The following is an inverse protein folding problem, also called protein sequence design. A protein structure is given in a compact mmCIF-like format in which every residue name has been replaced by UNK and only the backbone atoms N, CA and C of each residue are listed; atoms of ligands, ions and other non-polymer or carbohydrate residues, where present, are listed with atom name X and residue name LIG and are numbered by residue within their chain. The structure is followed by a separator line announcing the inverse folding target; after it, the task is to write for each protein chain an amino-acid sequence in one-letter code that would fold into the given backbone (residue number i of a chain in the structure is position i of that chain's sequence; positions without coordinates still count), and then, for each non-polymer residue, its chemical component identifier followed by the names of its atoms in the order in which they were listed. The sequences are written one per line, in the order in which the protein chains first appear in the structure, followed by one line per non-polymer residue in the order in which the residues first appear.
data_IF_743567029354
#
_entry.id   IF_743567029354
#
_cell.length_a   1.000
_cell.length_b   1.000
_cell.length_c   1.000
_cell.angle_alpha   90.00
_cell.angle_beta   90.00
_cell.angle_gamma   90.00
#
_symmetry.space_group_name_H-M   'P 1'
#
loop_
_entity.id
_entity.type
_entity.pdbx_description
1 polymer ?
#
# COMPACT_ATOMS: atom_id res chain seq x y z
N UNK A 1 -5.57 -40.69 20.38
CA UNK A 1 -4.57 -39.31 19.42
C UNK A 1 -4.95 -38.82 18.40
N UNK A 2 -4.82 -37.65 18.07
CA UNK A 2 -5.23 -37.06 17.02
C UNK A 2 -3.84 -37.00 15.77
N UNK A 3 -3.69 -37.58 14.79
CA UNK A 3 -3.11 -37.41 13.47
C UNK A 3 -3.00 -36.32 12.96
N UNK A 4 -2.34 -34.96 12.79
CA UNK A 4 -2.17 -34.01 11.61
C UNK A 4 -1.21 -34.00 10.73
N UNK A 5 -2.21 -34.57 9.37
CA UNK A 5 -0.73 -33.54 7.87
C UNK A 5 -1.31 -32.83 7.25
N UNK A 6 0.06 -31.92 6.62
CA UNK A 6 -0.40 -30.54 5.93
C UNK A 6 -0.41 -29.32 7.11
N UNK A 7 -0.25 -29.45 8.12
CA UNK A 7 0.02 -28.45 9.00
C UNK A 7 0.61 -27.21 8.42
N UNK A 8 0.01 -26.17 8.18
CA UNK A 8 0.69 -24.68 7.25
C UNK A 8 0.10 -24.81 5.62
N UNK A 9 -0.39 -25.93 5.26
CA UNK A 9 -0.49 -26.06 4.10
C UNK A 9 -2.20 -25.55 3.75
N UNK A 10 -2.19 -25.76 2.49
CA UNK A 10 -3.52 -25.61 1.64
C UNK A 10 -4.74 -26.20 2.22
N UNK A 11 -3.61 -27.54 2.34
CA UNK A 11 -5.08 -29.14 2.67
C UNK A 11 -4.35 -30.20 3.73
N UNK A 12 -5.29 -30.05 4.51
CA UNK A 12 -5.07 -30.33 5.29
C UNK A 12 -5.79 -31.42 6.18
N UNK A 13 -5.52 -32.86 6.94
CA UNK A 13 -5.78 -33.66 7.15
C UNK A 13 -5.82 -34.27 8.55
N UNK A 14 -7.19 -34.04 9.04
CA UNK A 14 -6.47 -34.64 10.79
C UNK A 14 -7.52 -36.03 10.86
N UNK A 15 -6.73 -37.18 11.18
CA UNK A 15 -7.31 -38.38 11.45
C UNK A 15 -7.62 -38.72 13.31
N UNK A 16 -8.53 -39.58 13.60
CA UNK A 16 -8.32 -40.27 14.65
C UNK A 16 -9.29 -41.57 14.82
N UNK A 17 -9.32 -42.51 15.59
CA UNK A 17 -9.97 -43.57 15.89
C UNK A 17 -10.92 -43.03 17.12
N UNK A 18 -10.92 -41.77 17.43
CA UNK A 18 -11.87 -41.45 18.76
C UNK A 18 -12.37 -39.91 17.75
N UNK A 19 -13.97 -40.16 17.93
CA UNK A 19 -15.01 -39.15 17.66
C UNK A 19 -14.56 -37.62 17.95
N UNK A 20 -14.73 -37.93 19.27
CA UNK A 20 -14.29 -36.80 20.41
C UNK A 20 -13.10 -35.80 20.57
N UNK A 21 -11.91 -37.25 20.07
CA UNK A 21 -10.23 -36.67 20.16
C UNK A 21 -10.79 -35.29 18.68
N UNK A 22 -11.29 -35.77 17.76
CA UNK A 22 -11.23 -35.25 16.52
C UNK A 22 -11.97 -33.81 16.63
N UNK A 23 -13.12 -34.18 17.42
CA UNK A 23 -14.03 -32.92 17.43
C UNK A 23 -13.28 -31.71 18.47
N UNK A 24 -12.60 -32.32 19.48
CA UNK A 24 -11.85 -31.21 19.97
C UNK A 24 -10.72 -30.92 19.22
N UNK A 25 -9.74 -31.59 18.41
CA UNK A 25 -8.76 -31.30 17.14
C UNK A 25 -9.18 -29.67 16.49
N UNK A 26 -10.47 -30.45 16.06
CA UNK A 26 -10.99 -29.44 14.85
C UNK A 26 -11.19 -27.44 15.47
N UNK A 27 -11.56 -28.01 16.61
CA UNK A 27 -11.79 -26.52 17.94
C UNK A 27 -10.35 -25.62 17.62
N UNK A 28 -8.86 -25.98 17.52
CA UNK A 28 -7.74 -25.45 16.85
C UNK A 28 -7.41 -25.50 15.89
N UNK A 29 -8.37 -25.59 14.72
CA UNK A 29 -7.87 -25.14 13.81
C UNK A 29 -7.83 -23.79 13.29
N UNK A 30 -6.73 -22.93 12.70
CA UNK A 30 -6.79 -21.70 12.40
C UNK A 30 -6.54 -21.53 10.70
N UNK A 31 -6.79 -20.47 10.62
CA UNK A 31 -6.98 -19.94 9.17
C UNK A 31 -5.96 -18.69 9.31
N UNK A 32 -4.89 -18.27 8.13
CA UNK A 32 -4.00 -17.65 8.11
C UNK A 32 -3.87 -16.65 7.18
N UNK A 33 -4.14 -15.50 7.02
CA UNK A 33 -4.05 -14.99 5.30
C UNK A 33 -2.57 -14.84 5.30
N UNK A 34 -2.18 -15.52 4.23
CA UNK A 34 -0.76 -15.22 3.94
C UNK A 34 -0.30 -14.29 3.12
N UNK A 35 -1.39 -13.88 2.09
CA UNK A 35 -1.19 -13.56 0.99
C UNK A 35 -1.48 -11.56 0.86
N UNK A 36 -1.35 -10.96 2.36
CA UNK A 36 -1.74 -9.50 2.26
C UNK A 36 -2.54 -9.10 1.77
N UNK A 37 -3.84 -9.61 1.09
CA UNK A 37 -4.97 -8.85 0.40
C UNK A 37 -6.08 -8.68 1.10
N UNK A 38 -6.52 -7.35 1.30
CA UNK A 38 -7.60 -7.07 1.91
C UNK A 38 -9.04 -7.28 1.13
N UNK A 39 -10.10 -7.17 1.98
CA UNK A 39 -11.28 -7.38 1.29
C UNK A 39 -11.64 -8.56 -0.13
N UNK A 40 -11.08 -9.62 0.18
CA UNK A 40 -11.05 -10.98 -0.33
C UNK A 40 -12.11 -11.93 0.44
N UNK A 41 -12.05 -13.08 -0.43
CA UNK A 41 -13.05 -14.07 0.32
C UNK A 41 -12.01 -15.45 -0.48
N UNK A 42 -11.76 -16.15 0.47
CA UNK A 42 -11.76 -17.77 0.26
C UNK A 42 -12.45 -18.92 0.62
N UNK A 43 -13.05 -19.39 -0.24
CA UNK A 43 -13.68 -20.71 0.10
C UNK A 43 -12.93 -21.96 0.92
N UNK A 44 -13.17 -22.47 1.87
CA UNK A 44 -13.25 -23.72 2.48
C UNK A 44 -14.00 -24.71 2.09
N UNK A 45 -13.46 -26.01 1.80
CA UNK A 45 -13.89 -27.26 1.57
C UNK A 45 -13.80 -27.69 3.15
N UNK A 46 -14.83 -28.56 3.86
CA UNK A 46 -14.64 -29.32 4.39
C UNK A 46 -15.54 -30.65 4.12
N UNK A 47 -14.60 -31.62 4.10
CA UNK A 47 -14.89 -33.69 4.14
C UNK A 47 -14.60 -34.41 4.83
N UNK A 48 -15.65 -35.07 5.02
CA UNK A 48 -15.19 -36.08 6.23
C UNK A 48 -16.50 -37.33 5.59
N UNK A 49 -15.94 -38.57 5.71
CA UNK A 49 -16.67 -39.89 5.36
C UNK A 49 -17.72 -39.72 4.57
N UNK A 50 -17.28 -38.90 3.20
CA UNK A 50 -18.87 -38.93 2.48
C UNK A 50 -19.56 -37.98 2.51
N UNK A 51 -19.20 -37.03 3.38
CA UNK A 51 -19.98 -35.80 3.45
C UNK A 51 -18.68 -34.48 3.26
N UNK A 52 -19.40 -33.35 2.45
CA UNK A 52 -18.91 -32.15 1.91
C UNK A 52 -19.79 -31.29 2.81
N UNK A 53 -19.21 -29.98 3.12
CA UNK A 53 -19.75 -28.68 2.68
C UNK A 53 -18.40 -28.11 2.76
N UNK A 54 -18.94 -26.33 2.04
CA UNK A 54 -18.41 -25.51 1.58
C UNK A 54 -18.56 -24.34 2.77
N UNK A 55 -17.70 -23.28 3.56
CA UNK A 55 -17.74 -21.88 4.16
C UNK A 55 -17.30 -20.90 3.44
N UNK A 56 -17.48 -20.29 3.57
CA UNK A 56 -16.16 -18.82 3.04
C UNK A 56 -15.90 -18.22 4.07
N UNK A 57 -14.67 -17.85 3.56
CA UNK A 57 -13.37 -16.95 5.11
C UNK A 57 -13.45 -15.68 4.51
N UNK A 58 -14.03 -14.31 5.04
CA UNK A 58 -14.11 -13.09 4.38
C UNK A 58 -12.80 -12.21 5.12
N UNK A 59 -11.69 -12.14 4.31
CA UNK A 59 -10.80 -10.96 4.75
C UNK A 59 -10.82 -9.92 4.48
N UNK A 60 -10.88 -9.03 5.82
CA UNK A 60 -11.31 -7.49 5.89
C UNK A 60 -10.35 -6.29 6.69
N UNK A 61 -10.59 -5.59 6.89
CA UNK A 61 -10.10 -4.99 8.09
C UNK A 61 -11.65 -4.72 8.60
N UNK A 62 -10.81 -4.48 10.20
CA UNK A 62 -11.50 -4.22 11.40
C UNK A 62 -12.19 -2.58 11.41
N UNK A 63 -13.02 -2.19 10.85
CA UNK A 63 -13.59 -0.59 11.10
C UNK A 63 -14.07 -0.68 12.60
N UNK A 64 -12.84 0.48 13.21
CA UNK A 64 -13.65 0.80 14.71
C UNK A 64 -13.89 2.36 14.37
N UNK A 65 -15.17 2.49 15.16
CA UNK A 65 -15.37 3.69 14.87
C UNK A 65 -14.62 5.05 16.05
N UNK A 66 -13.96 6.06 15.38
CA UNK A 66 -12.84 6.62 16.86
C UNK A 66 -13.73 8.30 16.04
N UNK A 67 -13.15 8.87 17.45
CA UNK A 67 -13.25 10.79 17.45
C UNK A 67 -12.19 11.08 17.76
N UNK A 68 -11.50 11.66 16.63
CA UNK A 68 -10.33 11.98 16.87
C UNK A 68 -10.16 13.54 17.10
N UNK A 69 -9.07 14.20 17.74
CA UNK A 69 -8.77 15.45 18.16
C UNK A 69 -8.22 15.99 17.24
N UNK A 70 -8.66 16.61 15.90
CA UNK A 70 -7.60 17.42 15.55
C UNK A 70 -6.92 18.70 15.53
N UNK A 71 -7.47 19.07 16.66
CA UNK A 71 -6.63 20.25 17.09
C UNK A 71 -7.68 21.56 17.22
N UNK A 72 -7.05 22.61 17.29
CA UNK A 72 -7.85 23.94 16.96
C UNK A 72 -7.61 24.84 15.30
N UNK A 73 -8.53 24.67 15.09
CA UNK A 73 -8.71 25.71 13.45
C UNK A 73 -7.63 26.35 13.21
N UNK A 74 -6.58 25.68 12.57
CA UNK A 74 -5.49 26.49 12.09
C UNK A 74 -3.94 25.78 12.56
N UNK A 75 -4.22 25.21 14.00
CA UNK A 75 -3.15 23.97 14.60
C UNK A 75 -3.43 22.60 14.67
N UNK A 76 -3.16 22.35 13.67
CA UNK A 76 -3.56 20.54 13.44
C UNK A 76 -2.53 19.95 14.35
N UNK A 77 -3.06 18.89 14.74
CA UNK A 77 -2.09 18.23 16.16
C UNK A 77 -1.92 17.39 14.80
N UNK A 78 -0.52 16.96 14.27
CA UNK A 78 -0.74 15.87 13.61
C UNK A 78 -0.29 14.59 13.71
N UNK A 79 0.65 14.18 15.16
CA UNK A 79 1.20 13.36 15.11
C UNK A 79 -0.21 12.65 16.04
N UNK A 80 -1.64 13.53 16.24
CA UNK A 80 -3.04 12.67 16.99
C UNK A 80 -3.64 11.91 15.61
N UNK A 81 -3.14 12.63 14.27
CA UNK A 81 -4.35 12.24 13.30
C UNK A 81 -3.67 11.58 12.62
N UNK A 82 -2.22 11.90 12.39
CA UNK A 82 -1.73 11.25 11.07
C UNK A 82 -0.67 10.20 11.57
N UNK A 83 -0.36 9.04 10.83
CA UNK A 83 0.55 7.73 10.88
C UNK A 83 1.40 7.54 9.34
N UNK A 84 2.47 7.66 9.38
CA UNK A 84 3.16 7.72 8.03
C UNK A 84 3.50 6.39 8.01
N UNK A 85 3.41 5.75 6.82
CA UNK A 85 3.12 4.01 6.70
C UNK A 85 4.59 4.11 5.25
N UNK A 86 5.55 3.26 5.47
CA UNK A 86 6.55 2.86 4.21
C UNK A 86 6.74 1.59 4.52
N UNK A 87 7.21 0.65 3.42
CA UNK A 87 8.00 -0.58 3.56
C UNK A 87 9.43 -0.29 3.16
N UNK A 88 10.05 -0.99 3.81
CA UNK A 88 11.36 -1.80 3.11
C UNK A 88 12.06 -2.78 2.68
N UNK A 89 12.65 -3.14 2.10
CA UNK A 89 13.24 -4.16 1.48
C UNK A 89 14.89 -3.88 0.80
N UNK A 90 15.54 -4.60 1.51
CA UNK A 90 17.27 -3.95 1.37
C UNK A 90 17.90 -2.69 1.19
N UNK A 91 17.30 -1.39 1.82
CA UNK A 91 17.84 -0.54 1.62
C UNK A 91 17.49 0.47 3.10
N UNK A 92 18.31 -0.39 3.88
CA UNK A 92 17.80 0.29 5.64
C UNK A 92 18.53 1.51 5.92
N UNK A 93 19.87 1.70 5.09
CA UNK A 93 20.42 2.85 5.15
C UNK A 93 19.35 4.14 4.51
N UNK A 94 18.42 3.77 3.32
CA UNK A 94 17.65 4.94 2.93
C UNK A 94 16.40 5.19 4.30
N UNK A 95 16.08 3.84 4.46
CA UNK A 95 14.68 3.98 5.94
C UNK A 95 14.95 5.02 6.83
N UNK A 96 16.72 4.62 7.25
CA UNK A 96 17.53 5.06 8.43
C UNK A 96 17.25 7.15 7.95
N UNK A 97 17.60 7.47 6.94
CA UNK A 97 17.53 8.67 6.18
C UNK A 97 16.24 9.47 6.53
N UNK A 98 15.06 8.66 5.72
CA UNK A 98 14.09 8.87 6.16
C UNK A 98 13.33 9.36 7.32
N UNK A 99 13.43 8.05 8.33
CA UNK A 99 13.10 8.61 9.91
C UNK A 99 14.01 9.13 10.16
N UNK A 100 15.09 9.72 10.12
CA UNK A 100 15.99 11.02 10.46
C UNK A 100 15.33 12.21 9.65
N UNK A 101 14.84 12.46 8.98
CA UNK A 101 13.94 13.46 8.60
C UNK A 101 12.84 13.73 8.66
N UNK A 102 11.87 12.76 9.06
CA UNK A 102 10.66 12.65 9.33
C UNK A 102 10.67 13.41 10.85
N UNK A 103 11.60 12.83 11.83
CA UNK A 103 12.14 13.25 13.01
C UNK A 103 12.22 14.61 13.32
N UNK A 104 13.27 15.49 12.06
CA UNK A 104 13.49 16.80 12.17
C UNK A 104 12.19 17.69 12.22
N UNK A 105 11.03 17.32 11.78
CA UNK A 105 10.16 18.04 11.45
C UNK A 105 9.15 17.66 12.13
N UNK A 106 8.58 16.22 12.58
CA UNK A 106 7.64 15.77 12.96
C UNK A 106 8.22 14.75 13.87
N UNK A 107 8.33 15.10 15.37
CA UNK A 107 9.33 14.43 16.24
C UNK A 107 8.35 12.99 16.88
N UNK A 108 7.02 13.31 16.98
CA UNK A 108 6.51 12.59 17.66
C UNK A 108 5.01 11.66 16.73
N UNK A 109 5.43 11.78 15.34
CA UNK A 109 4.47 11.28 14.84
C UNK A 109 4.92 9.29 14.85
N UNK A 110 3.70 9.08 14.55
CA UNK A 110 3.77 7.24 14.64
C UNK A 110 4.23 6.87 12.93
N UNK A 111 5.42 6.23 12.80
CA UNK A 111 6.01 5.57 11.75
C UNK A 111 5.53 4.13 11.75
N UNK A 112 5.12 3.74 10.76
CA UNK A 112 4.61 2.48 11.11
C UNK A 112 5.63 1.80 9.34
N UNK A 113 6.20 0.68 10.30
CA UNK A 113 7.49 0.36 8.56
C UNK A 113 6.91 -1.76 8.98
N UNK A 114 6.70 -1.81 7.38
CA UNK A 114 6.39 -3.27 6.81
C UNK A 114 7.73 -3.46 6.37
N UNK A 115 8.52 -5.02 6.81
CA UNK A 115 9.55 -5.29 6.05
C UNK A 115 9.82 -6.71 5.82
N UNK A 116 9.88 -6.87 4.36
CA UNK A 116 10.19 -8.43 4.02
C UNK A 116 11.47 -8.52 3.54
N UNK A 117 12.17 -8.28 4.04
CA UNK A 117 13.61 -8.53 4.55
C UNK A 117 13.79 -10.25 4.79
N UNK A 118 14.47 -11.05 4.32
CA UNK A 118 15.42 -12.22 4.54
C UNK A 118 15.76 -12.43 6.11
N UNK A 119 16.75 -11.24 6.58
CA UNK A 119 17.00 -10.79 7.52
C UNK A 119 17.12 -9.35 8.08
N UNK A 120 15.82 -9.38 8.56
CA UNK A 120 15.23 -8.36 9.45
C UNK A 120 16.11 -7.78 10.12
N UNK A 121 16.69 -6.54 9.79
CA UNK A 121 17.25 -5.27 11.10
C UNK A 121 16.50 -4.98 12.21
N UNK A 122 16.26 -4.99 13.51
CA UNK A 122 15.50 -4.53 14.29
C UNK A 122 15.42 -2.80 13.84
N UNK A 123 14.06 -1.90 13.45
CA UNK A 123 14.55 -0.56 14.04
C UNK A 123 13.46 -0.30 15.35
N UNK A 124 14.08 0.41 15.25
CA UNK A 124 13.42 0.92 17.09
C UNK A 124 13.35 2.28 17.25
N UNK A 125 12.47 2.77 18.23
CA UNK A 125 12.98 4.19 18.41
C UNK A 125 11.54 4.44 18.84
N UNK A 126 11.21 6.17 19.32
CA UNK A 126 9.94 6.26 20.02
C UNK A 126 8.98 6.58 18.76
N UNK A 127 7.75 6.31 18.89
CA UNK A 127 6.88 6.18 17.95
C UNK A 127 7.50 5.22 16.41
N UNK A 128 8.19 4.32 16.56
CA UNK A 128 7.98 3.31 15.55
C UNK A 128 7.01 2.46 15.90
N UNK A 129 6.64 1.20 14.71
CA UNK A 129 6.16 0.48 14.45
C UNK A 129 6.76 -0.22 13.77
N UNK A 130 7.41 -1.92 13.71
CA UNK A 130 8.10 -2.15 13.00
C UNK A 130 7.20 -3.71 13.07
N UNK A 131 7.06 -3.69 12.11
CA UNK A 131 6.36 -5.24 11.45
C UNK A 131 7.34 -6.00 10.68
N UNK A 132 7.98 -7.37 10.76
CA UNK A 132 8.42 -8.16 9.73
C UNK A 132 7.08 -9.56 9.41
N UNK A 133 7.14 -9.59 7.97
CA UNK A 133 6.32 -10.09 6.85
C UNK A 133 7.21 -11.30 6.57
N UNK A 134 6.69 -12.31 6.11
CA UNK A 134 7.71 -12.87 5.28
C UNK A 134 8.34 -12.51 4.17
N UNK A 135 9.44 -13.32 3.91
CA UNK A 135 10.98 -12.89 3.01
C UNK A 135 10.01 -12.42 1.53
N UNK A 136 10.54 -11.06 0.58
CA UNK A 136 9.65 -11.42 -0.61
C UNK A 136 8.37 -11.28 -0.71
N UNK A 137 7.72 -10.96 0.39
CA UNK A 137 5.82 -10.41 -0.18
C UNK A 137 5.99 -9.60 -1.04
N UNK A 138 6.54 -8.76 -1.03
CA UNK A 138 6.68 -8.07 -2.35
C UNK A 138 6.07 -6.20 -1.67
N UNK A 139 6.29 -5.20 -2.91
CA UNK A 139 5.56 -3.81 -2.26
C UNK A 139 4.24 -3.74 -1.95
N UNK A 140 3.55 -4.37 -2.45
CA UNK A 140 1.84 -4.22 -2.15
C UNK A 140 1.60 -4.92 -1.55
N UNK A 141 1.83 -5.94 -0.94
CA UNK A 141 1.57 -6.80 0.05
C UNK A 141 2.23 -6.50 1.76
N UNK A 142 3.52 -5.84 1.37
CA UNK A 142 3.65 -4.69 2.43
C UNK A 142 3.09 -3.39 2.63
N UNK A 143 2.85 -2.96 1.68
CA UNK A 143 1.96 -1.57 1.98
C UNK A 143 0.36 -2.12 2.44
N UNK A 144 -0.38 -3.05 2.57
CA UNK A 144 -1.44 -3.44 2.70
C UNK A 144 -1.13 -3.56 4.09
N UNK A 145 -0.22 -4.33 4.40
CA UNK A 145 0.37 -4.46 6.18
C UNK A 145 0.27 -2.88 6.25
N UNK A 146 1.59 -2.20 5.99
CA UNK A 146 1.40 -1.31 6.78
C UNK A 146 0.06 -0.34 6.77
N UNK A 147 -0.43 -0.20 6.13
CA UNK A 147 -1.94 0.55 6.30
C UNK A 147 -2.89 0.12 6.99
N UNK A 148 -2.44 -1.26 7.13
CA UNK A 148 -3.40 -2.38 8.36
C UNK A 148 -3.03 -2.06 9.63
N UNK A 149 -2.13 -1.30 9.72
CA UNK A 149 -1.79 -1.18 10.88
C UNK A 149 -1.92 0.07 11.59
N UNK A 150 -2.60 1.42 10.34
CA UNK A 150 -2.77 2.64 10.55
C UNK A 150 -4.14 2.86 11.48
N UNK A 151 -4.45 3.51 12.81
CA UNK A 151 -5.40 4.16 13.52
C UNK A 151 -5.94 5.08 13.76
N UNK A 152 -4.77 6.12 12.95
CA UNK A 152 -5.03 7.24 13.13
C UNK A 152 -6.20 8.06 11.75
N UNK A 153 -6.96 9.03 11.84
CA UNK A 153 -7.97 9.50 11.03
C UNK A 153 -7.29 9.36 9.62
N UNK A 154 -5.77 10.04 9.38
CA UNK A 154 -4.84 9.71 7.89
C UNK A 154 -3.81 8.81 7.73
N UNK A 155 -3.52 8.32 6.91
CA UNK A 155 -1.84 7.72 6.54
C UNK A 155 -1.54 8.33 5.94
N UNK A 156 -0.64 8.75 5.86
CA UNK A 156 0.71 9.03 4.98
C UNK A 156 1.91 8.04 4.73
N UNK A 157 1.36 7.66 3.24
CA UNK A 157 2.50 6.85 2.01
C UNK A 157 3.59 7.67 1.91
N UNK A 158 4.72 6.71 2.25
CA UNK A 158 5.71 7.55 1.45
C UNK A 158 6.59 6.44 1.42
N UNK A 159 8.06 6.43 0.46
CA UNK A 159 8.95 5.46 -0.30
C UNK A 159 9.82 5.70 0.81
N UNK A 160 9.90 4.87 1.15
CA UNK A 160 12.18 4.41 1.83
C UNK A 160 12.91 4.89 1.41
N UNK A 161 13.11 6.09 0.19
CA UNK A 161 14.31 7.21 -0.20
C UNK A 161 13.16 8.22 -0.11
N UNK A 162 12.14 8.63 0.54
CA UNK A 162 12.16 9.92 0.51
C UNK A 162 12.77 10.84 2.09
N UNK A 163 12.79 12.13 1.49
CA UNK A 163 13.62 12.95 2.47
C UNK A 163 12.97 14.32 3.08
N UNK A 164 11.94 13.91 4.05
CA UNK A 164 11.17 15.64 4.58
C UNK A 164 12.58 16.85 4.58
N UNK A 165 11.61 17.99 4.25
CA UNK A 165 12.09 19.22 4.08
C UNK A 165 11.49 20.17 5.10
N UNK A 166 11.73 21.22 5.23
CA UNK A 166 10.70 22.65 5.39
C UNK A 166 9.83 22.74 4.35
N UNK A 167 9.80 22.16 3.16
CA UNK A 167 8.72 22.29 2.30
C UNK A 167 7.36 20.78 2.37
N UNK A 168 8.31 19.82 3.33
CA UNK A 168 6.79 18.89 3.46
C UNK A 168 6.00 19.11 4.37
N UNK A 169 5.28 20.06 4.22
CA UNK A 169 4.02 20.69 5.12
C UNK A 169 3.13 19.78 5.45
N UNK A 170 2.77 19.05 6.10
CA UNK A 170 1.77 17.58 6.20
C UNK A 170 0.84 18.67 6.65
N UNK A 171 0.55 19.89 7.59
CA UNK A 171 -0.74 20.51 7.61
C UNK A 171 -1.50 20.85 6.67
N UNK A 172 -0.96 21.11 5.32
CA UNK A 172 -1.61 21.61 4.41
C UNK A 172 -1.89 20.66 3.59
N UNK A 173 -1.68 19.31 4.34
CA UNK A 173 -2.56 17.98 3.33
C UNK A 173 -4.06 17.70 4.50
N UNK A 174 -3.30 18.02 5.72
CA UNK A 174 -4.48 18.24 6.43
C UNK A 174 -5.35 18.67 6.25
N UNK A 175 -5.26 20.13 5.80
CA UNK A 175 -6.11 21.30 5.99
C UNK A 175 -6.82 21.10 4.50
N UNK A 176 -6.29 20.45 3.74
CA UNK A 176 -7.71 20.37 2.43
C UNK A 176 -8.30 19.50 2.40
N UNK A 177 -8.18 18.30 3.42
CA UNK A 177 -8.63 16.93 3.46
C UNK A 177 -10.02 17.50 4.64
N UNK A 178 -9.54 18.06 5.72
CA UNK A 178 -10.84 18.35 6.32
C UNK A 178 -11.51 19.92 6.03
N UNK A 179 -11.20 20.26 4.96
CA UNK A 179 -11.99 21.41 4.51
C UNK A 179 -12.84 21.22 2.76
N UNK A 180 -12.38 20.30 2.39
CA UNK A 180 -12.90 19.62 1.12
C UNK A 180 -13.63 18.37 1.17
N UNK A 181 -14.09 17.11 0.12
CA UNK A 181 -14.38 15.95 -0.04
C UNK A 181 -13.61 15.41 -0.18
N UNK A 182 -12.48 15.75 -0.32
CA UNK A 182 -11.31 15.04 -0.95
C UNK A 182 -10.99 13.87 0.01
N UNK A 183 -10.75 12.29 -0.46
CA UNK A 183 -10.09 11.80 0.37
C UNK A 183 -8.95 11.19 0.79
N UNK A 184 -7.95 11.52 -0.35
CA UNK A 184 -6.99 11.43 -0.91
C UNK A 184 -6.30 12.28 -1.25
N UNK A 185 -4.93 13.29 -0.87
CA UNK A 185 -4.44 14.32 -1.78
C UNK A 185 -2.72 13.61 -1.89
N UNK A 186 -2.32 13.91 -3.21
CA UNK A 186 -0.84 13.65 -3.39
C UNK A 186 -0.08 15.00 -3.18
N UNK A 187 1.29 14.74 -2.71
CA UNK A 187 2.17 16.06 -2.69
C UNK A 187 2.96 15.80 -3.98
N UNK A 188 4.52 16.41 -3.66
CA UNK A 188 4.96 16.74 -5.32
C UNK A 188 6.35 16.41 -4.42
N UNK A 189 7.07 15.35 -5.71
CA UNK A 189 8.00 15.16 -5.62
C UNK A 189 9.77 16.04 -6.13
N UNK A 190 10.90 16.06 -5.16
CA UNK A 190 11.77 16.64 -6.10
C UNK A 190 12.98 16.00 -6.02
N UNK A 191 13.34 15.62 -7.60
CA UNK A 191 14.04 14.65 -8.12
C UNK A 191 16.06 15.69 -7.14
N UNK A 192 16.50 14.50 -7.83
CA UNK A 192 18.17 14.71 -7.21
C UNK A 192 18.64 16.22 -8.17
N UNK A 193 17.82 16.38 -9.51
CA UNK A 193 18.26 16.67 -10.69
C UNK A 193 18.01 18.57 -10.43
N UNK A 194 16.71 18.78 -9.04
CA UNK A 194 16.09 19.38 -8.95
C UNK A 194 14.90 19.81 -9.37
N UNK A 195 14.54 19.11 -9.99
CA UNK A 195 13.01 18.88 -11.02
C UNK A 195 12.00 18.34 -9.95
N UNK A 196 10.98 19.64 -9.80
CA UNK A 196 9.82 18.53 -9.21
C UNK A 196 8.72 18.77 -9.84
N UNK A 197 8.60 17.69 -9.49
CA UNK A 197 6.76 16.75 -10.47
C UNK A 197 5.92 16.31 -9.20
N UNK A 198 4.76 16.68 -9.65
CA UNK A 198 3.60 15.67 -9.28
C UNK A 198 3.04 14.70 -9.88
N UNK A 199 3.56 14.04 -10.86
CA UNK A 199 3.22 13.00 -11.22
C UNK A 199 1.25 12.47 -11.36
N UNK A 200 0.80 13.73 -11.73
CA UNK A 200 -0.48 13.45 -11.55
C UNK A 200 -1.27 13.38 -12.70
N UNK A 201 -2.05 12.45 -12.80
CA UNK A 201 -2.99 11.62 -14.21
C UNK A 201 -4.47 11.84 -14.16
N UNK A 202 -5.17 11.69 -15.34
CA UNK A 202 -6.24 11.72 -15.16
C UNK A 202 -6.68 10.19 -15.99
N UNK A 203 -7.74 9.52 -15.75
CA UNK A 203 -7.81 8.02 -16.10
C UNK A 203 -9.27 8.22 -16.74
N UNK A 204 -9.25 7.66 -18.20
CA UNK A 204 -10.48 7.44 -18.73
C UNK A 204 -10.70 6.21 -19.16
N UNK A 205 -11.79 5.42 -19.37
CA UNK A 205 -12.11 3.92 -20.12
C UNK A 205 -12.99 4.34 -21.02
N UNK A 206 -12.33 3.60 -22.19
CA UNK A 206 -13.16 3.84 -23.53
C UNK A 206 -14.25 2.64 -24.03
N UNK A 207 -14.71 2.50 -24.01
CA UNK A 207 -15.59 1.07 -24.13
C UNK A 207 -15.11 0.41 -25.53
N UNK A 208 -14.70 -0.89 -25.37
CA UNK A 208 -14.25 -1.86 -26.87
C UNK A 208 -15.28 -3.11 -26.84
N UNK A 209 -16.72 -3.27 -26.45
CA UNK A 209 -17.55 -3.78 -26.82
C UNK A 209 -16.86 -5.53 -26.81
N UNK A 210 -17.64 -6.83 -26.99
CA UNK A 210 -16.41 -7.87 -26.89
C UNK A 210 -15.38 -7.81 -27.04
N UNK A 211 -14.86 -7.29 -27.47
CA UNK A 211 -13.35 -7.33 -27.45
C UNK A 211 -12.52 -6.21 -25.96
N UNK A 212 -13.19 -6.16 -25.36
CA UNK A 212 -13.02 -5.57 -23.86
C UNK A 212 -12.26 -3.97 -23.70
N UNK A 213 -12.35 -3.42 -23.10
CA UNK A 213 -12.09 -1.75 -22.82
C UNK A 213 -10.38 -1.24 -22.95
N UNK A 214 -10.62 0.27 -23.39
CA UNK A 214 -9.39 0.37 -23.69
C UNK A 214 -8.91 1.45 -21.91
N UNK A 215 -8.14 1.39 -21.51
CA UNK A 215 -7.75 2.44 -20.61
C UNK A 215 -6.60 3.36 -20.98
N UNK A 216 -7.09 4.61 -20.85
CA UNK A 216 -6.49 5.93 -20.90
C UNK A 216 -5.68 6.32 -19.75
N UNK A 217 -4.40 6.55 -19.50
CA UNK A 217 -3.75 7.47 -18.92
C UNK A 217 -2.93 8.52 -18.97
N UNK A 218 -3.37 9.47 -18.88
CA UNK A 218 -2.91 11.00 -19.59
C UNK A 218 -2.56 11.69 -18.31
N UNK A 219 -1.13 12.56 -18.62
CA UNK A 219 -0.77 13.59 -17.62
C UNK A 219 -1.25 14.46 -17.63
N UNK A 220 -1.86 15.34 -16.03
CA UNK A 220 -2.92 16.26 -16.46
C UNK A 220 -4.01 16.09 -15.07
N UNK A 221 -4.99 16.90 -14.81
CA UNK A 221 -5.86 17.27 -13.87
C UNK A 221 -6.95 17.46 -14.67
N UNK A 222 -8.18 17.33 -13.61
CA UNK A 222 -9.38 18.12 -13.99
C UNK A 222 -9.73 19.47 -13.67
N UNK A 223 -9.93 20.25 -12.91
CA UNK A 223 -9.79 21.53 -12.06
C UNK A 223 -8.89 21.54 -11.04
N UNK A 224 -8.88 23.20 -10.93
CA UNK A 224 -8.48 23.81 -9.92
C UNK A 224 -9.09 23.28 -8.39
N UNK A 225 -8.90 23.33 -7.12
CA UNK A 225 -9.63 23.15 -5.85
C UNK A 225 -10.00 24.39 -5.44
N UNK A 226 -11.38 25.16 -5.33
CA UNK A 226 -12.15 26.19 -5.02
C UNK A 226 -11.07 26.07 -3.30
N UNK A 227 -10.18 27.82 -3.10
CA UNK A 227 -9.89 27.92 -1.93
C UNK A 227 -8.60 27.42 -1.91
N UNK A 228 -7.65 26.55 -2.63
CA UNK A 228 -6.92 26.21 -2.85
C UNK A 228 -5.86 26.25 -4.08
N UNK A 229 -5.20 27.04 -4.46
CA UNK A 229 -4.96 27.33 -5.70
C UNK A 229 -4.11 26.81 -6.39
N UNK A 230 -3.19 25.86 -5.11
CA UNK A 230 -1.95 24.96 -5.20
C UNK A 230 -2.27 23.48 -5.28
N UNK A 231 -3.63 23.54 -5.74
CA UNK A 231 -4.33 21.96 -5.64
C UNK A 231 -5.13 21.78 -6.70
N UNK A 232 -5.48 20.71 -7.23
CA UNK A 232 -6.00 20.22 -8.26
C UNK A 232 -6.70 18.62 -8.00
N UNK A 233 -7.74 18.58 -8.90
CA UNK A 233 -8.61 17.32 -8.69
C UNK A 233 -8.10 16.34 -9.53
N UNK A 234 -7.57 15.07 -9.44
CA UNK A 234 -6.89 14.02 -10.36
C UNK A 234 -7.72 12.44 -10.16
N UNK A 235 -6.80 11.89 -10.53
CA UNK A 235 -7.54 10.39 -10.92
C UNK A 235 -6.41 9.40 -9.84
N UNK A 236 -5.23 9.73 -10.05
CA UNK A 236 -4.12 9.32 -9.45
C UNK A 236 -2.80 10.53 -8.96
N UNK A 237 -2.25 9.84 -8.72
CA UNK A 237 -0.89 10.63 -7.61
C UNK A 237 0.36 9.82 -7.73
N UNK A 238 1.24 10.36 -6.87
CA UNK A 238 2.56 9.77 -6.59
C UNK A 238 2.33 8.83 -5.20
N UNK A 239 3.50 7.92 -5.11
CA UNK A 239 3.65 7.36 -4.07
C UNK A 239 3.76 8.50 -2.54
N UNK A 240 3.56 9.39 -2.64
CA UNK A 240 3.50 10.40 -1.59
C UNK A 240 1.97 10.81 -1.58
N UNK A 241 1.37 10.44 -0.38
CA UNK A 241 -0.28 10.91 -0.68
C UNK A 241 -0.44 10.45 0.99
N UNK A 242 -1.25 11.78 1.03
CA UNK A 242 -1.88 11.52 2.72
C UNK A 242 -3.58 11.20 2.37
N UNK A 243 -4.16 10.22 2.27
CA UNK A 243 -5.70 9.54 2.79
C UNK A 243 -6.25 9.58 3.98
N UNK A 244 -7.72 9.38 3.87
CA UNK A 244 -8.20 9.12 4.90
C UNK A 244 -8.39 7.34 4.81
N UNK A 245 -7.64 7.21 6.44
CA UNK A 245 -7.43 5.60 6.62
C UNK A 245 -8.53 4.78 6.09
N UNK A 246 -9.38 4.72 6.80
CA UNK A 246 -10.79 4.15 6.07
C UNK A 246 -10.55 3.61 4.75
N UNK A 247 -10.70 4.82 4.04
CA UNK A 247 -11.08 4.63 2.92
C UNK A 247 -9.66 3.70 2.06
N UNK A 248 -8.35 3.99 1.80
CA UNK A 248 -7.19 3.69 1.51
C UNK A 248 -7.58 1.95 1.91
N UNK A 249 -8.00 1.99 2.94
CA UNK A 249 -7.90 0.47 3.37
C UNK A 249 -9.05 -0.36 2.74
N UNK A 250 -10.00 0.22 2.66
CA UNK A 250 -11.34 -0.15 1.91
C UNK A 250 -10.97 -0.54 0.39
N UNK A 251 -10.27 0.10 -0.36
CA UNK A 251 -9.72 0.06 -1.42
C UNK A 251 -8.41 -0.77 -1.59
N UNK A 252 -7.46 -0.96 -0.73
CA UNK A 252 -6.02 -1.94 -0.71
C UNK A 252 -5.26 -1.90 -1.95
N UNK A 253 -4.23 -2.62 -1.99
CA UNK A 253 -3.97 -2.96 -3.39
C UNK A 253 -3.74 -4.21 -3.54
N UNK A 254 -3.55 -4.76 -4.44
CA UNK A 254 -3.64 -6.41 -5.09
C UNK A 254 -2.05 -6.69 -5.39
N UNK A 255 -1.39 -7.59 -4.25
CA UNK A 255 0.17 -7.88 -3.99
C UNK A 255 0.91 -8.86 -5.76
N UNK A 256 -0.21 -8.96 -6.37
CA UNK A 256 -0.34 -10.28 -7.71
C UNK A 256 0.33 -9.25 -8.31
N UNK A 257 -0.21 -7.93 -8.36
CA UNK A 257 0.10 -6.67 -9.34
C UNK A 257 1.43 -5.92 -9.67
N UNK A 258 2.51 -6.59 -8.33
CA UNK A 258 3.73 -6.18 -8.63
C UNK A 258 3.78 -4.55 -8.48
N UNK A 259 4.60 -4.13 -9.87
CA UNK A 259 4.08 -2.56 -9.60
C UNK A 259 3.41 -2.01 -10.59
N UNK A 260 2.63 -2.73 -11.25
CA UNK A 260 1.06 -2.43 -11.69
C UNK A 260 0.19 -2.11 -10.34
N UNK A 261 0.20 -2.36 -9.70
CA UNK A 261 -0.62 -2.53 -8.11
C UNK A 261 -0.61 -1.27 -8.17
N UNK A 262 0.51 -0.26 -7.82
CA UNK A 262 0.01 1.19 -8.02
C UNK A 262 -1.32 2.10 -8.69
N UNK A 263 -1.07 1.70 -10.04
CA UNK A 263 -1.89 2.02 -11.20
C UNK A 263 -3.37 1.41 -10.60
N UNK A 264 -3.38 0.18 -10.61
CA UNK A 264 -4.24 -0.51 -10.18
C UNK A 264 -5.43 0.01 -9.40
N UNK A 265 -4.57 0.41 -7.64
CA UNK A 265 -5.29 1.01 -7.08
C UNK A 265 -5.83 2.20 -7.30
N UNK A 266 -5.65 3.15 -8.03
CA UNK A 266 -5.81 4.34 -8.43
C UNK A 266 -7.23 3.98 -9.61
N UNK A 267 -7.64 2.73 -10.17
CA UNK A 267 -8.18 2.21 -11.19
C UNK A 267 -9.60 2.07 -10.19
N UNK A 268 -9.27 0.82 -8.93
CA UNK A 268 -10.33 0.71 -8.61
C UNK A 268 -10.82 1.28 -7.04
N UNK A 269 -9.84 2.74 -7.38
CA UNK A 269 -10.74 3.93 -6.23
C UNK A 269 -11.62 4.64 -7.06
N UNK A 270 -11.41 4.59 -8.52
CA UNK A 270 -12.57 5.04 -9.39
C UNK A 270 -13.99 5.28 -8.61
N UNK A 271 -14.90 6.64 -8.69
CA UNK A 271 -15.93 6.72 -8.02
C UNK A 271 -16.29 6.18 -7.15
N UNK A 272 -15.28 5.73 -5.84
CA UNK A 272 -15.12 6.04 -4.70
C UNK A 272 -14.62 6.55 -3.99
N UNK A 273 -12.73 7.25 -4.29
CA UNK A 273 -11.95 7.89 -3.64
C UNK A 273 -12.36 9.53 -4.66
N UNK A 274 -12.47 10.90 -3.90
CA UNK A 274 -12.22 12.08 -4.36
C UNK A 274 -10.77 12.43 -4.10
N UNK A 275 -9.89 12.53 -4.93
CA UNK A 275 -8.43 12.80 -5.33
C UNK A 275 -8.00 14.24 -5.81
N UNK A 276 -7.17 14.91 -4.72
CA UNK A 276 -6.50 16.19 -5.38
C UNK A 276 -4.95 15.74 -5.29
N UNK A 277 -4.34 16.90 -5.94
CA UNK A 277 -2.74 16.95 -5.93
C UNK A 277 -2.11 18.00 -5.90
N UNK A 278 -1.34 18.36 -4.78
CA UNK A 278 -0.63 19.88 -4.02
C UNK A 278 0.53 19.95 -4.26
N UNK A 279 0.87 20.84 -5.22
CA UNK A 279 2.45 21.06 -5.85
C UNK A 279 3.34 21.59 -4.69
N UNK A 280 2.89 22.11 -3.79
CA UNK A 280 3.27 23.14 -2.09
C UNK A 280 3.97 22.26 -0.98
N UNK A 281 3.37 20.98 -1.11
CA UNK A 281 3.51 20.01 -0.42
C UNK A 281 4.92 19.24 -0.98
N UNK A 282 6.44 19.48 -0.68
CA UNK A 282 7.41 18.82 -1.18
C UNK A 282 8.21 17.99 -0.64
N UNK A 283 8.19 16.50 -1.29
CA UNK A 283 8.87 15.75 -0.16
C UNK A 283 10.68 15.82 -1.32
N UNK A 284 11.78 15.58 -0.79
CA UNK A 284 12.75 15.27 -1.69
C UNK A 284 12.85 13.47 -1.80
N UNK A 285 13.76 13.41 -3.22
CA UNK A 285 13.98 12.09 -3.92
C UNK A 285 15.41 12.03 -3.66
N UNK A 286 15.51 10.68 -2.57
CA UNK A 286 17.36 10.71 -2.55
C UNK A 286 17.99 9.99 -4.63
N UNK A 287 18.90 10.85 -4.61
CA UNK A 287 19.19 10.56 -5.94
C UNK A 287 19.46 8.95 -6.34
N UNK A 288 18.67 8.48 -7.28
CA UNK A 288 18.90 6.89 -8.10
C UNK A 288 20.31 7.60 -9.20
N UNK A 289 21.04 8.49 -9.33
CA UNK A 289 22.27 8.19 -9.93
C UNK A 289 23.26 8.04 -8.91
N UNK A 290 23.32 6.39 -9.39
CA UNK A 290 24.75 5.67 -8.85
C UNK A 290 25.45 5.46 -10.00
N UNK A 291 26.28 5.98 -10.17
CA UNK A 291 27.47 5.23 -10.88
C UNK A 291 27.92 3.89 -11.04
N UNK A 292 28.00 3.03 -11.49
CA UNK A 292 28.17 1.54 -11.76
C UNK A 292 29.25 1.11 -10.65
N UNK A 293 30.23 2.02 -10.65
CA UNK A 293 31.05 1.51 -9.33
C UNK A 293 31.36 1.69 -7.97
N UNK A 294 29.85 2.75 -7.56
CA UNK A 294 30.00 3.24 -6.51
C UNK A 294 28.21 2.19 -5.94
N UNK A 295 27.60 1.67 -6.72
CA UNK A 295 27.03 0.75 -5.79
C UNK A 295 27.26 0.17 -5.12
N UNK A 296 26.53 -0.02 -3.70
CA UNK A 296 26.19 -0.94 -2.70
C UNK A 296 25.92 -2.35 -2.81
N UNK A 297 26.69 -3.48 -2.70
CA UNK A 297 25.90 -4.60 -2.77
C UNK A 297 24.12 -4.98 -2.60
N UNK A 298 23.55 -4.16 -1.30
CA UNK A 298 22.50 -4.15 -0.97
C UNK A 298 21.65 -3.48 -2.13
N UNK A 299 22.06 -2.40 -2.89
CA UNK A 299 21.37 -1.72 -4.17
C UNK A 299 21.91 -2.90 -5.30
N UNK A 300 23.14 -3.26 -5.87
CA UNK A 300 22.50 -4.44 -6.92
C UNK A 300 21.97 -5.43 -6.16
N UNK A 301 21.64 -6.24 -5.31
CA UNK A 301 20.87 -6.95 -4.60
C UNK A 301 19.35 -6.66 -5.06
N UNK A 302 18.85 -5.22 -4.60
CA UNK A 302 17.48 -4.93 -4.53
C UNK A 302 17.24 -4.27 -6.32
N UNK A 303 18.33 -4.08 -6.90
CA UNK A 303 18.08 -4.13 -8.60
C UNK A 303 17.79 -5.75 -8.92
N UNK A 304 18.28 -6.61 -8.24
CA UNK A 304 17.80 -8.08 -9.09
C UNK A 304 16.05 -8.10 -8.70
N UNK A 305 15.15 -7.70 -7.44
CA UNK A 305 14.57 -7.65 -7.62
C UNK A 305 13.32 -6.65 -7.70
N UNK A 306 13.88 -5.79 -8.22
CA UNK A 306 13.12 -5.34 -8.78
C UNK A 306 12.63 -4.79 -10.53
N UNK A 307 14.53 -5.44 -11.10
CA UNK A 307 14.15 -6.06 -12.65
C UNK A 307 13.95 -7.36 -13.08
N UNK A 308 13.37 -8.09 -12.41
CA UNK A 308 13.51 -9.54 -12.88
C UNK A 308 13.31 -9.26 -14.21
N UNK A 309 14.40 -9.97 -14.80
CA UNK A 309 14.76 -9.86 -16.17
C UNK A 309 13.51 -11.07 -16.99
N UNK A 310 12.49 -11.81 -16.62
CA UNK A 310 11.78 -12.73 -17.17
C UNK A 310 10.66 -12.27 -17.89
N UNK A 311 10.54 -11.74 -19.22
CA UNK A 311 9.70 -11.83 -19.99
C UNK A 311 8.08 -12.79 -19.59
N UNK A 312 8.51 -13.76 -19.25
CA UNK A 312 6.92 -14.41 -18.57
C UNK A 312 6.10 -13.96 -17.45
N UNK A 313 6.87 -13.67 -16.42
CA UNK A 313 6.73 -12.86 -14.98
C UNK A 313 6.06 -11.64 -15.56
N UNK A 314 6.71 -10.40 -16.12
CA UNK A 314 5.77 -9.68 -16.72
C UNK A 314 4.51 -9.56 -17.48
N UNK A 315 4.70 -10.68 -18.53
CA UNK A 315 3.53 -10.98 -19.11
C UNK A 315 2.52 -12.03 -18.24
N UNK A 316 2.60 -12.33 -16.99
CA UNK A 316 1.35 -12.90 -16.02
C UNK A 316 1.36 -11.76 -15.22
N UNK A 317 2.01 -10.46 -15.08
CA UNK A 317 1.00 -9.98 -14.13
C UNK A 317 0.28 -8.75 -15.39
N UNK A 318 0.98 -8.28 -16.55
CA UNK A 318 -0.14 -7.48 -17.51
C UNK A 318 -1.25 -8.69 -17.89
N UNK A 319 -1.13 -9.83 -18.23
CA UNK A 319 -2.33 -10.69 -18.06
C UNK A 319 -3.70 -10.28 -16.80
N UNK A 320 -2.92 -10.55 -15.36
CA UNK A 320 -3.62 -10.91 -14.45
C UNK A 320 -4.36 -9.35 -14.69
N UNK A 321 -3.50 -8.20 -14.58
CA UNK A 321 -3.81 -6.97 -14.51
C UNK A 321 -5.08 -6.36 -15.92
N UNK A 322 -5.41 -6.32 -16.66
CA UNK A 322 -6.17 -6.91 -18.15
C UNK A 322 -7.12 -7.95 -17.96
N UNK A 323 -7.14 -8.97 -17.34
CA UNK A 323 -8.30 -10.05 -17.22
C UNK A 323 -9.04 -9.34 -15.56
N UNK A 324 -7.99 -8.42 -14.28
CA UNK A 324 -9.21 -7.78 -13.68
C UNK A 324 -10.19 -6.88 -13.89
N UNK A 325 -9.69 -5.73 -14.76
CA UNK A 325 -9.92 -4.66 -15.27
C UNK A 325 -10.45 -4.77 -16.52
N UNK A 326 -10.74 -5.93 -17.01
CA UNK A 326 -11.39 -5.89 -18.45
C UNK A 326 -10.94 -5.08 -19.58
N UNK A 327 -9.86 -4.91 -19.64
CA UNK A 327 -8.86 -3.97 -20.75
C UNK A 327 -8.04 -4.76 -21.35
N UNK A 328 -8.20 -4.21 -22.79
CA UNK A 328 -8.01 -4.73 -24.21
C UNK A 328 -6.61 -4.21 -24.11
N UNK A 329 -6.50 -2.78 -24.38
CA UNK A 329 -5.35 -1.94 -23.92
C UNK A 329 -5.30 -1.15 -23.04
N UNK A 330 -3.99 -0.65 -22.95
CA UNK A 330 -3.62 0.66 -22.08
C UNK A 330 -3.29 1.44 -23.00
N UNK A 331 -3.04 2.57 -22.81
CA UNK A 331 -2.39 3.67 -23.52
C UNK A 331 -1.75 4.63 -21.94
N UNK A 332 -0.80 4.93 -22.17
CA UNK A 332 0.24 6.19 -20.85
C UNK A 332 0.56 7.32 -22.10
N UNK A 333 -0.10 8.60 -22.13
CA UNK A 333 0.58 10.04 -22.44
C UNK A 333 1.49 10.91 -21.77
#
# INVERSE_FOLDING_TARGET
MVSVKGEGEKHMILSSPLLSALNKQLQFVTYTNTVFHPSTAETVQFATEGHQSFFTIKVGHRIIPKLYNSGYQREYNISAIVTIATKTFLRYDKLKELIDSIRQYYPTVTIVIADDNEHPQQVTGPHIEHYIMPFGKGWFAGRNLAVSQVTTKYVLWVDDDFIFTANTKLENMVDILEKTTLDLVGGAVREATGYTATYRHTISVEEGGEEGDCLHFRKGYHHVIEGFPNCVVADAVINFFMGRTYKVQQVGFDPRLARRGHLEFFIDALGYLHIGSCHDVIVNHTSKIHLPWTKTESQKAYEKFRYTSSSSESDLYNEIFYFKNRFKCMTSN
#
